data_IF_198130072045
#
_entry.id   IF_198130072045
#
_cell.length_a   1.000
_cell.length_b   1.000
_cell.length_c   1.000
_cell.angle_alpha   90.00
_cell.angle_beta   90.00
_cell.angle_gamma   90.00
#
_symmetry.space_group_name_H-M   'P 1'
#
loop_
_entity.id
_entity.type
_entity.pdbx_description
1 polymer ?
#
# COMPACT_ATOMS: atom_id res chain seq x y z
N UNK A 1 -1.99 10.01 -18.56
CA UNK A 1 -3.27 10.52 -18.31
C UNK A 1 -4.27 9.90 -18.26
N UNK A 2 -4.28 9.64 -19.62
CA UNK A 2 -5.25 8.68 -20.41
C UNK A 2 -6.04 7.29 -19.22
N UNK A 3 -4.50 6.76 -19.01
CA UNK A 3 -4.97 5.22 -18.58
C UNK A 3 -5.31 5.39 -17.00
N UNK A 4 -4.90 6.08 -16.85
CA UNK A 4 -5.43 6.59 -14.95
C UNK A 4 -7.16 6.96 -15.11
N UNK A 5 -7.16 7.95 -16.16
CA UNK A 5 -8.37 8.34 -16.36
C UNK A 5 -9.70 6.69 -16.78
N UNK A 6 -9.24 6.26 -17.57
CA UNK A 6 -9.88 5.21 -17.83
C UNK A 6 -10.17 3.71 -16.27
N UNK A 7 -9.28 4.06 -15.91
CA UNK A 7 -9.38 2.96 -15.00
C UNK A 7 -10.49 3.54 -13.62
N UNK A 8 -10.10 5.02 -13.26
CA UNK A 8 -11.24 5.63 -12.99
C UNK A 8 -12.42 5.73 -12.81
N UNK A 9 -12.71 5.69 -14.61
CA UNK A 9 -14.10 5.94 -15.07
C UNK A 9 -14.69 4.07 -14.72
N UNK A 10 -13.68 3.37 -14.95
CA UNK A 10 -14.48 1.95 -14.48
C UNK A 10 -14.39 2.14 -12.95
N UNK A 11 -14.20 2.14 -12.43
CA UNK A 11 -13.96 1.88 -11.09
C UNK A 11 -14.87 2.92 -10.18
N UNK A 12 -15.06 4.19 -11.45
CA UNK A 12 -16.52 4.77 -10.92
C UNK A 12 -17.68 4.46 -10.98
N UNK A 13 -18.00 3.59 -11.29
CA UNK A 13 -19.35 2.36 -11.88
C UNK A 13 -19.65 2.21 -10.29
N UNK A 14 -18.69 1.38 -9.46
CA UNK A 14 -18.84 0.78 -8.28
C UNK A 14 -19.13 2.07 -7.54
N UNK A 15 -18.40 3.22 -7.32
CA UNK A 15 -18.74 3.59 -6.84
C UNK A 15 -20.09 4.71 -6.86
N UNK A 16 -20.70 5.03 -8.31
CA UNK A 16 -21.99 4.96 -9.02
C UNK A 16 -22.96 4.50 -8.02
N UNK A 17 -23.04 2.61 -8.05
CA UNK A 17 -23.57 1.97 -7.83
C UNK A 17 -23.68 2.16 -6.47
N UNK A 18 -22.93 2.69 -5.32
CA UNK A 18 -22.97 2.46 -4.05
C UNK A 18 -23.83 3.86 -3.67
N UNK A 19 -23.28 4.97 -4.36
CA UNK A 19 -24.26 6.12 -4.02
C UNK A 19 -25.81 5.97 -4.91
N UNK A 20 -25.96 5.43 -5.98
CA UNK A 20 -27.63 5.13 -6.04
C UNK A 20 -28.60 4.50 -5.13
N UNK A 21 -27.81 3.50 -4.99
CA UNK A 21 -28.21 2.65 -3.58
C UNK A 21 -28.60 3.78 -2.24
N UNK A 22 -27.27 4.37 -1.34
CA UNK A 22 -27.66 5.26 -0.21
C UNK A 22 -27.30 6.26 -0.40
N UNK A 23 -27.34 7.17 -1.62
CA UNK A 23 -27.90 8.72 -2.11
C UNK A 23 -26.83 9.60 -0.99
N UNK A 24 -25.89 8.95 -0.58
CA UNK A 24 -24.65 9.38 0.35
C UNK A 24 -23.69 9.27 -0.20
N UNK A 25 -22.69 10.21 -0.58
CA UNK A 25 -21.17 9.69 -1.43
C UNK A 25 -20.44 9.57 0.08
N UNK A 26 -20.21 9.73 0.80
CA UNK A 26 -19.56 9.41 2.23
C UNK A 26 -19.70 7.70 2.05
N UNK A 27 -20.88 7.36 2.34
CA UNK A 27 -21.08 5.96 2.47
C UNK A 27 -20.93 5.61 1.40
N UNK A 28 -21.05 5.76 -0.16
CA UNK A 28 -20.51 5.49 -1.03
C UNK A 28 -19.18 5.43 -1.14
N UNK A 29 -18.40 6.25 -0.61
CA UNK A 29 -16.99 5.69 -0.36
C UNK A 29 -16.57 4.67 0.44
N UNK A 30 -16.94 4.66 1.62
CA UNK A 30 -16.69 3.26 2.54
C UNK A 30 -16.95 2.00 1.42
N UNK A 31 -18.47 2.19 1.18
CA UNK A 31 -19.03 0.89 0.09
C UNK A 31 -17.69 0.53 -0.61
N UNK A 32 -17.54 1.46 -1.89
CA UNK A 32 -16.40 1.18 -2.60
C UNK A 32 -15.28 0.97 -2.00
N UNK A 33 -14.96 1.43 -0.94
CA UNK A 33 -13.13 1.29 -0.20
C UNK A 33 -13.28 -0.14 -0.38
N UNK A 34 -14.49 -0.89 0.47
CA UNK A 34 -14.70 -2.27 0.80
C UNK A 34 -14.67 -2.83 -0.12
N UNK A 35 -15.07 -2.53 -1.21
CA UNK A 35 -15.27 -3.95 -2.51
C UNK A 35 -14.08 -3.66 -3.05
N UNK A 36 -13.73 -3.06 -3.68
CA UNK A 36 -12.44 -2.76 -4.60
C UNK A 36 -11.16 -3.48 -3.36
N UNK A 37 -11.35 -3.18 -2.05
CA UNK A 37 -10.27 -4.00 -1.18
C UNK A 37 -10.48 -5.29 -1.07
N UNK A 38 -11.56 -5.86 -1.21
CA UNK A 38 -11.93 -7.00 -1.10
C UNK A 38 -11.66 -7.81 -2.70
N UNK A 39 -11.97 -7.01 -3.35
CA UNK A 39 -11.45 -7.49 -4.82
C UNK A 39 -9.61 -7.67 -4.94
N UNK A 40 -8.84 -6.72 -4.81
CA UNK A 40 -7.66 -6.74 -4.18
C UNK A 40 -7.32 -7.96 -2.98
N UNK A 41 -7.79 -7.96 -2.18
CA UNK A 41 -7.41 -8.95 -0.97
C UNK A 41 -6.66 -10.47 -2.03
N UNK A 42 -6.67 -11.19 -2.79
CA UNK A 42 -6.29 -12.05 -3.52
C UNK A 42 -4.65 -11.68 -4.06
N UNK A 43 -4.47 -10.33 -4.12
CA UNK A 43 -3.17 -9.55 -4.21
C UNK A 43 -2.33 -9.42 -3.27
N UNK A 44 -3.17 -8.77 -2.14
CA UNK A 44 -2.54 -8.53 -1.38
C UNK A 44 -1.74 -9.45 -0.29
N UNK A 45 -2.26 -10.73 -0.52
CA UNK A 45 -1.93 -12.27 -0.15
C UNK A 45 -0.58 -12.43 -0.63
N UNK A 46 -0.67 -12.27 -2.09
CA UNK A 46 0.67 -12.67 -2.65
C UNK A 46 1.36 -11.38 -2.77
N UNK A 47 1.41 -10.09 -2.39
CA UNK A 47 2.60 -9.05 -1.76
C UNK A 47 2.73 -10.06 -0.18
N UNK A 48 2.20 -10.01 0.22
CA UNK A 48 2.38 -10.38 1.65
C UNK A 48 3.60 -11.71 1.98
N UNK A 49 3.10 -12.94 0.96
CA UNK A 49 3.87 -14.11 0.86
C UNK A 49 5.65 -13.59 0.19
N UNK A 50 5.19 -12.36 -0.82
CA UNK A 50 6.33 -12.10 -1.56
C UNK A 50 7.63 -11.42 -0.43
N UNK A 51 6.92 -10.74 0.44
CA UNK A 51 7.72 -9.39 1.37
C UNK A 51 8.02 -10.50 2.51
N UNK A 52 7.49 -12.20 3.05
CA UNK A 52 7.71 -12.49 3.86
C UNK A 52 9.40 -13.22 3.28
N UNK A 53 9.35 -13.68 1.80
CA UNK A 53 10.61 -14.44 1.51
C UNK A 53 11.50 -13.48 1.51
N UNK A 54 11.28 -12.15 1.08
CA UNK A 54 12.34 -11.23 1.28
C UNK A 54 12.84 -11.18 2.36
N UNK A 55 12.41 -11.61 3.63
CA UNK A 55 13.07 -11.58 5.05
C UNK A 55 14.10 -12.00 5.21
N UNK A 56 14.21 -13.21 4.43
CA UNK A 56 15.53 -14.10 4.60
C UNK A 56 16.93 -13.44 3.48
N UNK A 57 16.30 -12.53 2.91
CA UNK A 57 17.32 -12.48 1.83
C UNK A 57 18.00 -11.12 2.30
N UNK A 58 17.02 -10.38 3.34
CA UNK A 58 17.34 -9.09 4.07
C UNK A 58 18.47 -9.33 5.22
N UNK A 59 18.38 -9.91 6.05
CA UNK A 59 19.50 -10.85 6.90
C UNK A 59 21.03 -10.66 6.11
N UNK A 60 21.03 -11.82 5.30
CA UNK A 60 22.05 -12.09 3.89
C UNK A 60 22.71 -10.65 3.79
N UNK A 61 21.63 -9.95 3.08
CA UNK A 61 21.85 -8.66 3.18
C UNK A 61 22.97 -7.72 3.62
N UNK A 62 22.17 -7.56 4.61
CA UNK A 62 22.81 -7.14 6.20
C UNK A 62 24.15 -7.82 6.26
N UNK A 63 24.33 -8.33 6.50
CA UNK A 63 25.73 -9.47 6.80
C UNK A 63 26.67 -8.89 5.66
N UNK A 64 26.30 -8.96 4.06
CA UNK A 64 27.53 -8.72 3.58
C UNK A 64 27.81 -7.08 3.04
N UNK A 65 26.45 -6.09 3.88
CA UNK A 65 27.14 -4.80 3.65
C UNK A 65 28.12 -4.59 4.97
N UNK A 66 27.56 -5.22 6.27
CA UNK A 66 28.56 -4.97 7.21
C UNK A 66 29.56 -5.86 7.14
N UNK A 67 30.32 -6.63 6.50
CA UNK A 67 30.96 -7.50 5.75
C UNK A 67 32.13 -6.34 4.88
N UNK A 68 31.38 -5.66 3.74
CA UNK A 68 32.17 -4.99 2.56
C UNK A 68 31.40 -3.56 2.42
N UNK A 69 30.76 -2.57 3.44
CA UNK A 69 30.44 -1.42 3.32
C UNK A 69 31.27 -0.59 3.12
N UNK A 70 32.68 -0.61 3.40
CA UNK A 70 33.66 0.28 2.80
C UNK A 70 34.09 0.28 1.09
N UNK A 71 33.70 -0.91 0.61
CA UNK A 71 34.14 -1.29 -0.38
C UNK A 71 32.71 -1.10 -1.43
N UNK A 72 32.28 0.07 -2.16
CA UNK A 72 30.65 -0.15 -2.93
C UNK A 72 31.03 -1.36 -4.22
N UNK A 73 31.80 -1.23 -4.86
CA UNK A 73 32.29 -2.26 -5.95
C UNK A 73 31.70 -3.65 -5.68
N UNK A 74 32.95 -4.39 -4.60
CA UNK A 74 32.68 -5.53 -3.87
C UNK A 74 31.23 -6.03 -2.97
N UNK A 75 30.50 -5.09 -2.46
CA UNK A 75 29.46 -4.75 -2.36
C UNK A 75 28.69 -4.97 -3.58
N UNK A 76 28.08 -4.50 -4.52
CA UNK A 76 26.97 -4.58 -5.69
C UNK A 76 27.72 -5.92 -6.33
N UNK A 77 28.82 -6.42 -6.47
CA UNK A 77 29.22 -8.03 -6.89
C UNK A 77 28.91 -9.21 -5.95
N UNK A 78 28.83 -8.74 -5.01
CA UNK A 78 28.33 -10.06 -3.72
C UNK A 78 27.16 -9.96 -3.78
N UNK A 79 26.36 -9.11 -3.73
CA UNK A 79 24.69 -8.66 -4.02
C UNK A 79 24.29 -9.53 -5.33
N UNK A 80 24.78 -9.06 -6.08
CA UNK A 80 24.43 -9.41 -7.42
C UNK A 80 24.20 -11.26 -7.38
N UNK A 81 25.05 -11.82 -7.00
CA UNK A 81 25.93 -13.01 -6.77
C UNK A 81 24.41 -13.61 -5.67
N UNK A 82 24.32 -13.15 -4.68
CA UNK A 82 23.88 -13.21 -3.71
C UNK A 82 21.95 -13.57 -4.23
N UNK A 83 21.72 -12.33 -5.47
CA UNK A 83 20.66 -12.17 -5.81
C UNK A 83 20.32 -13.96 -7.04
N UNK A 84 21.42 -14.01 -7.82
CA UNK A 84 21.43 -15.04 -8.58
C UNK A 84 21.54 -16.15 -8.28
N UNK A 85 22.42 -16.61 -6.82
CA UNK A 85 22.22 -17.65 -5.88
C UNK A 85 20.89 -17.93 -5.32
N UNK A 86 20.02 -16.93 -5.05
CA UNK A 86 18.72 -16.78 -4.44
C UNK A 86 17.86 -17.40 -4.87
N UNK A 87 17.78 -16.83 -6.72
CA UNK A 87 17.00 -17.15 -7.95
C UNK A 87 16.08 -15.82 -7.69
N UNK A 88 16.82 -14.38 -7.68
CA UNK A 88 15.77 -13.53 -6.90
C UNK A 88 15.98 -12.59 -8.32
N UNK A 89 14.95 -12.30 -8.88
CA UNK A 89 15.38 -10.95 -9.43
C UNK A 89 15.09 -9.80 -9.44
N UNK A 90 16.20 -9.12 -9.05
CA UNK A 90 15.93 -7.41 -8.45
C UNK A 90 14.96 -6.44 -8.85
N UNK A 91 14.15 -6.97 -10.07
CA UNK A 91 13.63 -5.73 -10.74
C UNK A 91 11.98 -6.43 -10.30
N UNK A 92 12.12 -7.57 -9.82
CA UNK A 92 10.65 -8.32 -9.90
C UNK A 92 10.07 -7.73 -8.16
N UNK A 93 10.57 -7.24 -7.42
CA UNK A 93 10.16 -6.32 -6.47
C UNK A 93 9.33 -5.28 -6.66
N UNK A 94 10.30 -4.17 -8.18
CA UNK A 94 9.58 -2.78 -8.27
C UNK A 94 7.87 -3.44 -8.92
N UNK A 95 7.86 -4.53 -9.33
CA UNK A 95 6.33 -4.62 -10.09
C UNK A 95 5.20 -4.92 -9.31
N UNK A 96 5.64 -5.63 -8.04
CA UNK A 96 4.75 -5.83 -6.92
C UNK A 96 4.18 -4.14 -6.30
N UNK A 97 5.20 -3.32 -6.31
CA UNK A 97 5.10 -2.19 -6.09
C UNK A 97 4.19 -1.11 -7.07
N UNK A 98 4.20 -1.05 -8.26
CA UNK A 98 3.66 -0.41 -9.38
C UNK A 98 2.10 -0.42 -9.26
N UNK A 99 2.09 -1.62 -9.72
CA UNK A 99 0.34 -2.10 -9.48
C UNK A 99 -0.52 -1.67 -8.22
N UNK A 100 0.03 -1.19 -7.36
CA UNK A 100 -1.01 -1.13 -6.02
C UNK A 100 -1.02 0.26 -6.88
N UNK A 101 0.43 1.23 -6.90
CA UNK A 101 0.36 2.52 -6.73
C UNK A 101 -0.71 2.60 -8.27
N UNK A 102 -0.70 2.02 -9.77
CA UNK A 102 -1.52 2.57 -10.62
C UNK A 102 -3.13 2.39 -9.85
N UNK A 103 -3.19 1.29 -9.38
CA UNK A 103 -4.67 1.11 -8.92
C UNK A 103 -4.79 2.15 -7.88
N UNK A 104 -4.50 2.77 -7.00
CA UNK A 104 -4.37 3.87 -5.98
C UNK A 104 -4.49 5.12 -7.00
N UNK A 105 -4.18 5.12 -8.19
CA UNK A 105 -4.03 6.60 -8.58
C UNK A 105 -5.51 6.70 -10.05
N UNK A 106 -5.98 5.36 -10.02
CA UNK A 106 -7.41 5.40 -10.34
C UNK A 106 -8.27 5.28 -9.67
N UNK A 107 -8.27 4.64 -8.43
CA UNK A 107 -9.13 4.87 -7.38
C UNK A 107 -9.23 6.52 -7.05
N UNK A 108 -8.41 7.09 -6.88
CA UNK A 108 -8.00 8.61 -6.74
C UNK A 108 -8.35 9.33 -7.83
N UNK A 109 -8.56 8.64 -8.98
CA UNK A 109 -9.27 10.15 -10.02
C UNK A 109 -10.81 9.52 -10.03
N UNK A 110 -11.63 8.12 -9.87
CA UNK A 110 -12.95 7.64 -9.67
C UNK A 110 -13.04 9.07 -8.65
N UNK A 111 -12.88 9.15 -7.28
CA UNK A 111 -13.53 10.34 -6.17
C UNK A 111 -12.94 11.64 -6.51
N UNK A 112 -11.80 12.05 -7.19
CA UNK A 112 -11.76 13.37 -7.55
C UNK A 112 -12.16 13.89 -8.65
N UNK A 113 -12.53 13.22 -9.84
CA UNK A 113 -13.88 13.79 -11.39
C UNK A 113 -14.80 12.97 -11.17
N UNK A 114 -15.87 13.57 -10.07
CA UNK A 114 -16.76 12.18 -9.65
C UNK A 114 -18.13 12.64 -10.74
N UNK A 115 -17.80 13.96 -11.75
CA UNK A 115 -19.13 14.00 -12.78
C UNK A 115 -18.58 13.35 -13.96
N UNK A 116 -17.36 13.10 -14.45
CA UNK A 116 -17.00 12.44 -15.26
C UNK A 116 -16.70 10.69 -15.34
N UNK A 117 -15.99 10.52 -13.91
CA UNK A 117 -16.22 9.45 -13.61
C UNK A 117 -17.00 7.98 -12.71
N UNK A 118 -17.75 9.11 -11.77
CA UNK A 118 -18.85 8.71 -11.52
C UNK A 118 -20.53 8.44 -12.08
N UNK A 119 -20.72 9.60 -12.11
CA UNK A 119 -22.15 10.39 -12.98
C UNK A 119 -22.31 9.79 -14.26
N UNK A 120 -20.73 9.58 -15.13
CA UNK A 120 -20.38 9.03 -16.61
C UNK A 120 -20.76 10.24 -17.53
N UNK A 121 -20.78 11.46 -17.28
CA UNK A 121 -21.14 12.51 -18.04
C UNK A 121 -19.98 12.67 -19.09
N UNK A 122 -20.69 13.45 -20.09
CA UNK A 122 -19.97 13.64 -21.35
C UNK A 122 -18.81 14.88 -20.86
N UNK A 123 -17.44 14.13 -21.00
CA UNK A 123 -16.70 15.28 -20.35
C UNK A 123 -16.43 16.77 -20.84
N UNK A 124 -16.84 16.81 -22.53
CA UNK A 124 -16.75 17.91 -23.16
C UNK A 124 -17.59 18.66 -22.53
N UNK A 125 -19.29 18.38 -22.31
CA UNK A 125 -20.03 19.17 -21.57
C UNK A 125 -19.45 19.39 -20.25
N UNK A 126 -19.10 18.71 -19.17
CA UNK A 126 -18.19 18.76 -18.19
C UNK A 126 -16.88 20.04 -18.41
N UNK A 127 -16.15 20.14 -19.41
CA UNK A 127 -14.98 21.10 -19.81
C UNK A 127 -15.91 22.31 -20.30
N UNK A 128 -17.11 22.18 -20.83
CA UNK A 128 -17.84 23.64 -20.90
C UNK A 128 -18.46 24.43 -19.89
N UNK A 129 -18.73 23.27 -18.63
CA UNK A 129 -19.30 23.76 -17.93
C UNK A 129 -17.99 24.32 -16.59
N UNK A 130 -16.96 23.52 -16.85
CA UNK A 130 -16.12 24.17 -16.24
C UNK A 130 -15.36 25.69 -16.31
N UNK A 131 -15.38 25.61 -17.95
CA UNK A 131 -15.25 26.91 -18.63
C UNK A 131 -16.05 27.92 -18.52
N UNK A 132 -17.06 27.45 -18.42
CA UNK A 132 -17.99 29.02 -17.72
C UNK A 132 -17.85 29.15 -16.16
N UNK A 133 -17.97 28.24 -15.43
CA UNK A 133 -17.55 28.69 -13.59
C UNK A 133 -16.25 29.67 -13.91
N UNK A 134 -15.20 29.15 -14.78
CA UNK A 134 -13.64 29.66 -14.73
C UNK A 134 -14.04 31.43 -15.02
N UNK A 135 -15.16 31.52 -15.88
CA UNK A 135 -15.12 33.01 -16.66
C UNK A 135 -15.79 33.82 -15.36
N UNK A 136 -16.77 33.26 -14.26
CA UNK A 136 -17.47 34.11 -12.81
C UNK A 136 -16.42 35.10 -12.20
N UNK A 137 -16.73 36.28 -12.25
CA UNK A 137 -15.84 37.03 -11.23
C UNK A 137 -15.89 37.07 -10.05
N UNK A 138 -15.07 36.29 -9.42
CA UNK A 138 -14.88 36.34 -7.80
C UNK A 138 -14.73 34.85 -7.74
N UNK A 139 -14.73 33.78 -8.49
CA UNK A 139 -14.89 32.20 -8.87
C UNK A 139 -13.44 32.07 -8.85
N UNK A 140 -12.87 32.03 -7.53
CA UNK A 140 -11.18 32.07 -7.08
C UNK A 140 -11.48 30.31 -6.96
N UNK A 141 -10.74 29.68 -8.23
CA UNK A 141 -10.52 27.90 -8.23
C UNK A 141 -9.94 27.80 -6.30
N UNK A 142 -10.44 27.43 -5.40
CA UNK A 142 -10.00 27.73 -4.09
C UNK A 142 -9.13 26.20 -3.99
N UNK A 143 -8.75 25.60 -4.89
CA UNK A 143 -7.71 24.65 -5.17
C UNK A 143 -7.06 25.24 -5.95
N UNK A 144 -5.69 25.47 -6.04
CA UNK A 144 -5.04 25.83 -7.51
C UNK A 144 -4.66 24.75 -8.51
N UNK A 145 -5.30 23.64 -8.28
CA UNK A 145 -5.31 22.87 -8.76
C UNK A 145 -6.53 22.07 -10.05
N UNK A 146 -5.86 21.93 -11.07
CA UNK A 146 -6.91 21.35 -11.87
C UNK A 146 -7.42 20.15 -11.83
N UNK A 147 -6.78 19.42 -11.27
CA UNK A 147 -7.15 18.31 -10.25
C UNK A 147 -8.72 18.16 -9.79
N UNK A 148 -9.27 19.17 -9.43
CA UNK A 148 -10.21 18.82 -8.35
C UNK A 148 -11.39 19.75 -8.82
N UNK A 149 -11.74 20.42 -9.73
CA UNK A 149 -12.57 21.27 -10.51
C UNK A 149 -13.56 20.57 -10.85
N UNK A 150 -13.93 19.40 -11.06
CA UNK A 150 -15.38 18.80 -10.59
C UNK A 150 -16.03 18.64 -9.55
N UNK A 151 -15.68 18.78 -8.13
CA UNK A 151 -15.62 18.45 -6.75
C UNK A 151 -16.09 20.46 -6.80
N UNK A 152 -15.43 21.33 -7.02
CA UNK A 152 -15.30 22.74 -7.13
C UNK A 152 -16.83 23.20 -7.60
N UNK A 153 -16.98 22.73 -8.74
CA UNK A 153 -18.08 22.75 -9.81
C UNK A 153 -19.43 22.14 -9.05
N UNK A 154 -19.63 20.89 -8.26
CA UNK A 154 -20.39 20.42 -7.63
C UNK A 154 -21.33 22.24 -6.68
N UNK A 155 -19.80 22.23 -6.05
CA UNK A 155 -20.42 23.19 -4.50
C UNK A 155 -20.98 24.59 -5.59
N UNK A 156 -20.56 25.20 -6.61
CA UNK A 156 -21.36 26.05 -6.99
C UNK A 156 -22.33 25.89 -8.12
N UNK A 157 -22.61 24.37 -8.32
CA UNK A 157 -23.96 23.94 -9.31
C UNK A 157 -24.97 24.93 -9.35
N UNK A 158 -25.29 24.99 -8.01
CA UNK A 158 -26.69 25.24 -7.70
C UNK A 158 -27.18 26.38 -8.62
N UNK A 159 -25.62 27.20 -8.36
CA UNK A 159 -26.08 29.22 -8.40
C UNK A 159 -26.36 29.18 -10.24
N UNK A 160 -25.56 28.22 -10.77
CA UNK A 160 -25.29 27.83 -12.54
C UNK A 160 -25.73 27.72 -13.17
N UNK A 161 -26.64 26.51 -12.73
CA UNK A 161 -27.74 25.43 -13.26
C UNK A 161 -28.16 26.24 -14.13
N UNK A 162 -29.41 26.96 -13.86
CA UNK A 162 -30.13 27.97 -14.84
C UNK A 162 -29.03 28.13 -16.18
N UNK A 163 -27.71 28.41 -16.12
CA UNK A 163 -27.61 28.98 -16.92
C UNK A 163 -27.04 27.51 -18.10
N UNK A 164 -26.18 26.81 -17.22
CA UNK A 164 -26.36 25.96 -18.42
C UNK A 164 -27.17 25.22 -18.81
N UNK A 165 -28.51 24.69 -18.13
CA UNK A 165 -29.51 24.79 -19.03
C UNK A 165 -30.33 25.58 -20.44
N UNK A 166 -30.02 26.67 -20.01
CA UNK A 166 -30.50 27.58 -20.93
C UNK A 166 -29.39 27.46 -22.40
N UNK A 167 -28.11 27.64 -21.89
CA UNK A 167 -26.89 27.05 -23.09
C UNK A 167 -26.94 25.84 -23.58
N UNK A 168 -28.08 24.39 -22.88
CA UNK A 168 -28.14 23.56 -23.62
C UNK A 168 -26.83 22.53 -23.18
N UNK A 169 -26.03 22.93 -22.71
CA UNK A 169 -24.78 22.27 -21.97
C UNK A 169 -25.46 20.95 -21.07
N UNK A 170 -26.27 21.05 -20.04
CA UNK A 170 -26.80 19.51 -19.99
C UNK A 170 -28.03 20.02 -20.19
N UNK A 171 -28.73 18.59 -20.50
CA UNK A 171 -30.11 18.90 -20.37
C UNK A 171 -30.87 18.53 -18.92
N UNK A 172 -32.70 18.69 -18.49
CA UNK A 172 -33.03 18.73 -17.32
C UNK A 172 -32.89 17.63 -16.68
N UNK A 173 -32.72 16.44 -16.86
CA UNK A 173 -32.49 15.03 -16.24
C UNK A 173 -31.15 14.75 -15.66
N UNK A 174 -30.14 15.40 -16.62
CA UNK A 174 -28.60 15.81 -16.26
C UNK A 174 -28.29 16.35 -14.90
N UNK A 175 -29.35 17.56 -14.52
CA UNK A 175 -29.21 18.55 -14.03
C UNK A 175 -29.66 18.13 -12.80
N UNK A 176 -30.93 17.29 -12.85
CA UNK A 176 -31.24 16.44 -11.14
C UNK A 176 -30.43 15.71 -11.48
N UNK A 177 -29.95 14.98 -11.67
CA UNK A 177 -29.05 13.96 -11.01
C UNK A 177 -27.66 14.79 -10.65
N UNK A 178 -26.96 15.74 -11.15
CA UNK A 178 -26.05 16.53 -10.89
C UNK A 178 -26.28 17.19 -9.38
N UNK A 179 -27.67 17.35 -9.35
CA UNK A 179 -28.20 18.13 -7.93
C UNK A 179 -28.96 17.08 -7.07
N UNK A 180 -28.93 15.96 -7.35
CA UNK A 180 -28.75 14.80 -6.64
C UNK A 180 -27.58 14.48 -6.14
N UNK A 181 -26.87 13.97 -6.56
CA UNK A 181 -25.24 14.07 -6.79
C UNK A 181 -24.84 14.89 -5.42
N UNK A 182 -24.83 16.45 -5.79
CA UNK A 182 -24.08 17.20 -4.84
C UNK A 182 -24.76 17.18 -3.65
N UNK A 183 -26.23 17.14 -3.47
CA UNK A 183 -26.74 17.23 -2.46
C UNK A 183 -26.42 15.66 -1.09
N UNK A 184 -25.84 15.05 -1.93
CA UNK A 184 -25.04 13.43 -1.55
C UNK A 184 -23.81 13.64 -0.66
N UNK A 185 -23.06 14.34 -0.89
CA UNK A 185 -21.54 15.16 -0.09
C UNK A 185 -21.79 15.65 1.07
N UNK A 186 -23.42 15.72 1.36
CA UNK A 186 -23.53 15.99 2.89
C UNK A 186 -23.56 14.53 4.19
N UNK A 187 -22.98 14.29 5.28
CA UNK A 187 -22.32 13.49 5.67
C UNK A 187 -22.09 13.87 7.02
N UNK A 188 -22.95 12.71 8.40
CA UNK A 188 -22.84 13.06 9.58
C UNK A 188 -24.19 14.15 10.10
N UNK A 189 -24.81 14.27 9.69
CA UNK A 189 -25.83 15.45 9.59
C UNK A 189 -25.53 17.20 9.66
N UNK A 190 -24.34 17.12 8.88
CA UNK A 190 -23.69 18.55 8.13
C UNK A 190 -22.41 18.56 7.40
N UNK A 191 -21.82 17.85 7.89
CA UNK A 191 -20.32 17.65 7.60
C UNK A 191 -20.39 17.84 5.90
N UNK A 192 -20.54 18.95 5.22
CA UNK A 192 -20.38 18.95 3.58
C UNK A 192 -18.64 18.29 3.01
N UNK A 193 -18.34 17.35 2.40
CA UNK A 193 -17.66 16.73 1.60
C UNK A 193 -16.86 17.71 0.48
N UNK A 194 -17.97 18.28 0.20
CA UNK A 194 -17.28 19.51 -0.99
C UNK A 194 -16.31 20.52 -0.52
N UNK A 195 -16.12 21.03 0.92
CA UNK A 195 -15.46 21.85 1.22
C UNK A 195 -13.79 21.48 1.39
N UNK A 196 -12.87 22.58 1.37
CA UNK A 196 -11.79 22.19 1.46
C UNK A 196 -11.25 22.61 2.59
N UNK A 197 -10.56 22.17 3.56
CA UNK A 197 -10.35 22.89 4.91
C UNK A 197 -9.87 23.93 5.30
N UNK A 198 -8.32 24.34 4.54
CA UNK A 198 -8.08 25.10 4.22
C UNK A 198 -8.49 26.85 3.65
N UNK A 199 -9.97 26.81 3.36
CA UNK A 199 -10.54 27.86 3.00
C UNK A 199 -11.30 28.18 4.34
N UNK A 200 -11.82 27.51 5.42
CA UNK A 200 -12.37 28.15 6.42
C UNK A 200 -11.47 28.14 7.43
N UNK A 201 -10.42 27.99 7.28
CA UNK A 201 -8.79 29.37 8.62
C UNK A 201 -8.82 27.52 9.51
N UNK A 202 -7.73 28.07 10.33
CA UNK A 202 -7.11 27.00 11.11
C UNK A 202 -7.98 26.99 12.09
N UNK A 203 -9.41 27.24 12.31
CA UNK A 203 -10.21 26.74 13.73
C UNK A 203 -11.16 26.00 13.63
N UNK A 204 -11.36 25.77 12.48
CA UNK A 204 -12.53 25.07 11.91
C UNK A 204 -12.71 23.71 11.82
N UNK A 205 -13.70 22.93 11.79
CA UNK A 205 -14.09 21.50 12.24
C UNK A 205 -13.10 20.61 10.94
N UNK A 206 -13.13 21.37 10.11
CA UNK A 206 -12.63 20.52 8.96
C UNK A 206 -11.23 20.31 9.21
N UNK A 207 -10.23 21.12 10.37
CA UNK A 207 -9.33 20.77 10.59
C UNK A 207 -9.03 19.36 11.32
N UNK A 208 -10.36 18.92 11.23
CA UNK A 208 -9.98 16.97 12.34
C UNK A 208 -10.25 16.30 10.60
N UNK A 209 -9.94 16.47 9.40
CA UNK A 209 -9.37 15.63 8.30
C UNK A 209 -8.44 15.30 8.18
N UNK A 210 -7.25 16.53 7.98
CA UNK A 210 -5.52 16.19 7.95
C UNK A 210 -5.22 15.75 9.15
N UNK A 211 -5.82 15.81 10.69
CA UNK A 211 -5.25 15.15 11.74
C UNK A 211 -6.14 14.10 11.58
N UNK A 212 -6.88 13.27 11.37
CA UNK A 212 -7.45 12.11 11.38
C UNK A 212 -6.73 11.45 10.47
N UNK A 213 -6.49 11.92 8.69
CA UNK A 213 -5.76 11.26 7.78
C UNK A 213 -4.18 10.99 8.58
N UNK A 214 -3.38 11.86 8.83
CA UNK A 214 -2.34 11.86 9.72
C UNK A 214 -2.30 10.23 10.97
N UNK A 215 -3.14 10.55 11.65
CA UNK A 215 -3.26 9.41 12.82
C UNK A 215 -3.66 8.96 12.43
N UNK A 216 -4.27 8.06 11.48
CA UNK A 216 -5.03 6.79 10.74
C UNK A 216 -3.53 6.07 9.84
N UNK A 217 -2.80 7.06 9.01
CA UNK A 217 -1.63 6.89 8.19
C UNK A 217 -0.70 6.30 9.11
N UNK A 218 -0.25 6.99 10.39
CA UNK A 218 0.80 6.95 10.70
C UNK A 218 0.26 5.33 11.68
N UNK A 219 -0.69 5.36 12.44
CA UNK A 219 -1.18 4.20 13.38
C UNK A 219 -1.64 2.98 11.94
N UNK A 220 -1.78 2.95 11.40
CA UNK A 220 -1.96 2.21 10.16
C UNK A 220 -0.23 1.53 10.37
N UNK A 221 0.80 2.41 9.45
CA UNK A 221 2.06 2.08 9.67
C UNK A 221 2.93 1.15 11.04
N UNK A 222 2.73 2.14 11.95
CA UNK A 222 2.99 1.80 13.20
C UNK A 222 2.42 0.39 13.85
N UNK A 223 1.47 -0.35 12.94
CA UNK A 223 0.45 -1.45 13.14
C UNK A 223 1.03 -2.30 12.26
N UNK A 224 1.41 -1.96 10.72
CA UNK A 224 2.09 -3.02 9.69
C UNK A 224 3.55 -3.44 10.33
N UNK A 225 4.22 -2.12 10.79
CA UNK A 225 5.46 -2.68 11.50
C UNK A 225 5.65 -3.42 11.99
N UNK A 226 4.64 -3.65 13.01
CA UNK A 226 4.32 -4.53 14.50
C UNK A 226 3.95 -5.93 13.87
N UNK A 227 3.53 -6.17 12.75
CA UNK A 227 3.03 -7.57 12.18
C UNK A 227 3.81 -8.37 11.12
N UNK A 228 4.51 -6.83 10.45
CA UNK A 228 6.00 -7.23 9.67
C UNK A 228 7.30 -7.61 10.36
N UNK A 229 7.25 -7.33 11.61
CA UNK A 229 8.64 -7.18 12.59
C UNK A 229 9.95 -8.14 12.30
N UNK A 230 9.52 -9.07 11.62
CA UNK A 230 10.34 -10.04 10.95
C UNK A 230 11.05 -9.94 9.88
N UNK A 231 10.72 -8.40 9.32
CA UNK A 231 11.11 -7.74 7.67
C UNK A 231 12.16 -6.61 8.28
N UNK A 232 12.37 -6.26 9.53
CA UNK A 232 13.18 -5.26 10.26
C UNK A 232 13.90 -4.78 9.32
N UNK A 233 14.92 -5.36 8.74
CA UNK A 233 16.16 -5.31 8.13
C UNK A 233 16.44 -4.29 7.10
N UNK A 234 15.32 -4.86 6.49
CA UNK A 234 15.29 -3.81 5.17
C UNK A 234 14.63 -1.97 5.65
N UNK A 235 14.31 -1.83 6.68
CA UNK A 235 13.80 -0.73 7.27
C UNK A 235 14.75 0.36 8.14
N UNK A 236 16.00 -0.41 8.25
CA UNK A 236 16.78 0.27 9.29
C UNK A 236 17.81 1.03 8.27
N UNK A 237 17.50 1.14 7.34
CA UNK A 237 18.02 2.07 6.30
C UNK A 237 17.35 3.70 6.87
N UNK A 238 18.08 4.77 7.21
CA UNK A 238 18.13 5.85 7.94
C UNK A 238 16.96 6.62 6.93
N UNK A 239 17.24 6.21 5.41
CA UNK A 239 16.41 7.13 4.67
C UNK A 239 14.59 6.54 4.82
N UNK A 240 14.55 5.19 4.70
CA UNK A 240 13.39 4.25 4.92
C UNK A 240 12.56 4.66 6.33
N UNK A 241 13.71 5.07 7.31
CA UNK A 241 12.56 5.53 8.70
C UNK A 241 12.26 6.90 8.33
N UNK A 242 12.91 8.06 7.87
CA UNK A 242 12.46 9.05 7.17
C UNK A 242 11.29 9.19 6.84
N UNK A 243 11.20 8.19 5.54
CA UNK A 243 9.89 8.31 4.74
C UNK A 243 8.95 7.63 5.11
N UNK A 244 8.56 6.53 6.22
CA UNK A 244 8.01 7.01 7.20
C UNK A 244 7.04 7.60 7.77
N UNK A 245 7.88 8.25 8.08
CA UNK A 245 7.17 9.60 8.86
C UNK A 245 6.84 10.54 7.97
N UNK A 246 7.50 11.09 7.21
CA UNK A 246 7.29 12.03 6.11
C UNK A 246 6.32 11.69 5.29
N UNK A 247 5.90 10.64 4.68
CA UNK A 247 4.71 10.41 3.67
C UNK A 247 3.59 10.49 4.64
N UNK A 248 2.86 10.33 5.52
CA UNK A 248 1.79 10.58 6.52
C UNK A 248 1.78 12.12 6.88
N UNK A 249 2.92 12.93 7.25
CA UNK A 249 2.52 14.41 6.89
C UNK A 249 2.50 15.21 5.67
N UNK A 250 3.15 14.33 4.72
CA UNK A 250 2.78 15.22 3.17
C UNK A 250 1.42 14.86 3.05
N UNK A 251 0.59 13.61 3.28
CA UNK A 251 -0.60 13.44 3.18
C UNK A 251 -1.68 14.20 3.82
N UNK A 252 -1.00 14.42 5.16
CA UNK A 252 -1.96 15.27 5.93
C UNK A 252 -2.06 16.73 5.19
N UNK A 253 -0.57 17.30 4.97
CA UNK A 253 -0.38 18.43 4.39
C UNK A 253 -1.66 18.30 2.92
N UNK A 254 -1.63 17.53 1.98
CA UNK A 254 -2.56 17.46 0.64
C UNK A 254 -3.94 17.67 1.65
N UNK A 255 -4.18 16.69 2.36
CA UNK A 255 -5.52 16.69 2.90
C UNK A 255 -5.94 17.83 3.51
N UNK A 256 -5.36 18.79 3.94
CA UNK A 256 -5.76 20.19 4.60
C UNK A 256 -5.78 20.97 3.06
N UNK A 257 -5.14 20.97 1.84
CA UNK A 257 -5.17 21.87 0.64
C UNK A 257 -6.40 21.00 -0.29
N UNK A 258 -6.85 19.86 -0.02
CA UNK A 258 -8.26 18.99 -0.51
C UNK A 258 -9.42 19.08 -0.20
N UNK A 259 -10.71 19.05 -1.35
CA UNK A 259 -12.11 18.62 -0.49
C UNK A 259 -12.15 17.62 0.31
N UNK A 260 -12.79 17.53 1.08
CA UNK A 260 -12.64 16.56 2.55
C UNK A 260 -13.26 15.22 1.70
N UNK A 261 -14.19 15.29 0.92
CA UNK A 261 -14.09 14.02 0.17
C UNK A 261 -12.94 13.02 -0.10
N UNK A 262 -11.80 13.88 -0.55
CA UNK A 262 -10.36 12.87 -0.70
C UNK A 262 -9.83 12.75 0.87
N UNK A 263 -9.93 13.24 1.33
CA UNK A 263 -9.27 13.34 2.92
C UNK A 263 -10.22 12.16 3.68
N UNK A 264 -11.26 11.88 3.62
CA UNK A 264 -12.06 11.34 3.71
C UNK A 264 -12.10 9.63 3.43
N UNK A 265 -11.66 9.72 2.27
CA UNK A 265 -11.31 8.38 1.38
C UNK A 265 -10.12 8.00 1.64
N UNK A 266 -9.23 8.97 2.23
CA UNK A 266 -7.68 8.63 2.95
C UNK A 266 -7.87 7.82 3.89
N UNK A 267 -8.46 8.44 4.39
CA UNK A 267 -9.25 7.93 6.10
C UNK A 267 -9.92 6.64 6.41
N UNK A 268 -10.67 6.45 5.52
CA UNK A 268 -11.26 5.17 4.93
C UNK A 268 -10.77 4.28 4.44
N UNK A 269 -9.67 4.63 3.48
CA UNK A 269 -8.81 3.76 2.99
C UNK A 269 -7.65 2.91 4.07
N UNK A 270 -7.01 4.05 4.93
CA UNK A 270 -6.19 3.37 6.23
C UNK A 270 -6.83 2.60 6.86
N UNK A 271 -8.28 2.92 7.61
CA UNK A 271 -8.63 1.89 8.43
C UNK A 271 -9.46 1.02 7.66
N UNK A 272 -9.51 0.71 6.88
CA UNK A 272 -10.00 -0.40 5.83
C UNK A 272 -8.79 -1.35 5.53
N UNK A 273 -7.66 -0.49 4.96
CA UNK A 273 -5.92 -1.36 5.28
C UNK A 273 -5.46 -2.28 5.94
N UNK A 274 -5.52 -1.70 7.48
CA UNK A 274 -5.66 -2.00 8.59
C UNK A 274 -5.90 -3.39 8.96
N UNK A 275 -7.30 -2.89 9.15
CA UNK A 275 -8.59 -4.20 9.21
C UNK A 275 -7.73 -5.24 8.29
N UNK A 276 -8.12 -5.06 6.94
CA UNK A 276 -7.40 -6.36 5.95
C UNK A 276 -5.71 -6.34 6.70
N UNK A 277 -4.90 -6.01 6.97
CA UNK A 277 -3.74 -6.41 7.43
C UNK A 277 -3.40 -7.22 8.72
N UNK A 278 -4.13 -7.05 9.73
CA UNK A 278 -4.92 -7.80 10.79
C UNK A 278 -5.51 -9.11 10.56
N UNK A 279 -6.09 -9.12 9.84
CA UNK A 279 -7.11 -10.25 8.94
C UNK A 279 -5.65 -11.18 8.17
N UNK A 280 -4.85 -10.73 7.67
CA UNK A 280 -3.94 -11.39 6.67
C UNK A 280 -3.09 -12.01 7.81
N UNK A 281 -2.88 -10.70 9.06
CA UNK A 281 -1.71 -11.02 9.52
C UNK A 281 -2.02 -12.68 10.41
N UNK A 282 -3.72 -12.68 10.67
CA UNK A 282 -3.54 -13.65 11.45
C UNK A 282 -3.73 -14.99 10.71
N UNK A 283 -4.48 -14.74 9.72
CA UNK A 283 -4.67 -15.93 8.84
C UNK A 283 -3.69 -16.52 7.88
N UNK A 284 -2.42 -15.49 8.28
CA UNK A 284 -1.21 -16.09 7.17
C UNK A 284 -0.01 -15.52 8.11
N UNK A 285 0.50 -16.43 9.49
CA UNK A 285 1.41 -15.96 10.28
C UNK A 285 2.35 -15.82 9.08
N UNK A 286 3.21 -14.65 9.28
CA UNK A 286 4.58 -14.71 8.74
C UNK A 286 5.47 -15.68 9.29
N UNK A 287 5.33 -16.02 10.54
CA UNK A 287 6.22 -17.37 10.86
C UNK A 287 5.78 -18.82 9.86
N UNK A 288 4.78 -18.98 9.42
CA UNK A 288 4.03 -20.02 8.33
C UNK A 288 4.66 -20.15 7.31
N UNK A 289 4.70 -18.40 6.52
CA UNK A 289 5.03 -18.36 5.60
C UNK A 289 6.70 -18.04 4.90
N UNK A 290 7.26 -17.71 5.92
CA UNK A 290 8.71 -17.82 5.91
C UNK A 290 9.00 -19.58 6.19
N UNK A 291 8.74 -20.55 7.02
CA UNK A 291 9.08 -22.05 7.04
C UNK A 291 8.66 -22.52 5.64
N UNK A 292 7.41 -21.87 5.39
CA UNK A 292 6.81 -22.83 4.03
C UNK A 292 8.08 -22.39 2.68
N UNK A 293 8.31 -21.00 2.87
CA UNK A 293 9.77 -20.40 1.83
C UNK A 293 10.70 -21.42 1.84
N UNK A 294 10.86 -21.39 3.42
CA UNK A 294 12.67 -22.34 3.65
C UNK A 294 12.32 -23.64 3.26
N UNK A 295 11.38 -24.04 3.53
CA UNK A 295 10.72 -25.52 3.39
C UNK A 295 10.87 -25.84 1.76
N UNK A 296 10.73 -24.96 0.88
CA UNK A 296 10.57 -24.80 -0.45
C UNK A 296 11.95 -24.54 -0.77
N UNK A 297 12.81 -23.78 -0.92
CA UNK A 297 13.93 -23.98 -0.77
C UNK A 297 14.75 -24.64 -0.76
N UNK A 298 14.78 -25.22 0.39
CA UNK A 298 15.65 -26.10 1.11
C UNK A 298 15.22 -27.64 -0.20
N UNK A 299 14.27 -27.72 -0.41
CA UNK A 299 13.81 -29.26 -1.46
C UNK A 299 14.28 -28.43 -3.01
N UNK A 300 14.35 -27.49 -3.47
CA UNK A 300 14.65 -26.45 -4.69
C UNK A 300 16.06 -26.82 -4.65
N UNK A 301 17.15 -26.73 -3.29
CA UNK A 301 18.33 -27.34 -3.20
C UNK A 301 18.68 -28.71 -3.32
N UNK A 302 18.06 -29.52 -2.39
CA UNK A 302 18.23 -31.05 -3.00
C UNK A 302 17.49 -31.56 -3.80
N UNK A 303 16.76 -31.18 -4.98
CA UNK A 303 16.50 -30.99 -5.86
C UNK A 303 17.80 -30.64 -7.53
N UNK A 304 18.02 -29.52 -6.98
CA UNK A 304 19.90 -29.35 -7.68
C UNK A 304 20.40 -29.81 -7.74
N UNK A 305 21.13 -30.79 -6.02
CA UNK A 305 21.82 -31.67 -5.84
C UNK A 305 21.76 -32.80 -6.43
N UNK A 306 20.60 -33.37 -6.15
CA UNK A 306 20.13 -34.75 -7.06
C UNK A 306 20.34 -34.42 -8.82
N UNK A 307 20.97 -33.50 -8.97
CA UNK A 307 20.85 -33.24 -10.39
C UNK A 307 22.41 -33.29 -10.62
N UNK A 308 23.42 -33.57 -10.01
CA UNK A 308 24.66 -33.19 -10.43
C UNK A 308 25.24 -34.43 -10.30
N UNK A 309 25.52 -34.82 -11.51
CA UNK A 309 26.29 -36.12 -11.88
C UNK A 309 27.31 -37.19 -10.51
N UNK A 310 26.51 -38.39 -10.22
CA UNK A 310 27.44 -39.08 -9.67
C UNK A 310 29.01 -38.76 -9.70
N UNK A 311 29.66 -38.59 -10.81
CA UNK A 311 31.13 -38.45 -10.80
C UNK A 311 31.60 -37.03 -9.65
N UNK A 312 30.83 -36.01 -10.00
CA UNK A 312 31.29 -35.31 -8.76
C UNK A 312 30.70 -35.47 -6.95
N UNK A 313 30.14 -36.10 -7.06
CA UNK A 313 30.25 -36.55 -5.25
C UNK A 313 31.34 -37.09 -4.84
N UNK A 314 31.73 -36.46 -4.05
CA UNK A 314 32.88 -37.00 -3.20
C UNK A 314 32.64 -38.23 -2.60
N UNK A 315 33.58 -38.62 -3.04
CA UNK A 315 34.00 -40.39 -2.68
C UNK A 315 33.84 -40.29 -0.78
N UNK A 316 32.88 -40.96 -0.61
CA UNK A 316 32.08 -41.10 0.70
C UNK A 316 33.92 -42.01 0.98
N UNK A 317 34.46 -41.44 1.84
CA UNK A 317 35.89 -41.90 2.99
C UNK A 317 35.20 -43.44 3.30
N UNK A 318 36.10 -44.40 3.18
CA UNK A 318 35.23 -45.57 4.01
C UNK A 318 35.66 -44.88 5.77
N UNK A 319 34.58 -45.54 6.37
CA UNK A 319 35.05 -45.21 7.51
C UNK A 319 35.61 -46.29 7.58
N UNK A 320 37.08 -46.11 8.33
CA UNK A 320 37.79 -46.73 8.96
C UNK A 320 37.22 -47.65 9.92
N UNK A 321 36.70 -48.70 9.92
CA UNK A 321 36.26 -49.86 11.02
C UNK A 321 37.19 -49.92 12.42
N UNK A 322 36.91 -48.86 13.73
CA UNK A 322 38.05 -48.49 14.41
C UNK A 322 38.45 -50.16 15.07
N UNK A 323 39.46 -50.49 15.02
CA UNK A 323 39.93 -51.35 15.71
C UNK A 323 39.26 -51.57 17.14
N UNK A 324 38.85 -52.47 17.59
CA UNK A 324 38.14 -52.73 19.04
C UNK A 324 39.39 -52.69 19.91
N UNK A 325 39.79 -52.32 20.66
CA UNK A 325 40.85 -51.99 21.61
C UNK A 325 40.77 -53.75 22.42
N UNK A 326 42.30 -54.61 21.96
CA UNK A 326 42.26 -55.92 22.94
C UNK A 326 42.34 -55.45 24.41
N UNK A 327 41.33 -56.43 25.06
CA UNK A 327 41.27 -56.11 26.13
C UNK A 327 43.23 -56.79 27.04
N UNK A 328 43.53 -55.80 28.13
CA UNK A 328 44.58 -56.46 29.00
C UNK A 328 44.23 -55.87 30.20
N UNK A 329 43.92 -57.40 31.01
CA UNK A 329 43.93 -57.30 32.35
C UNK A 329 44.66 -57.28 33.34
N UNK A 330 45.00 -56.82 34.21
CA UNK A 330 45.72 -56.65 35.46
C UNK A 330 46.28 -55.16 35.56
N UNK A 331 46.07 -54.43 37.05
CA UNK A 331 46.20 -54.83 38.12
C UNK A 331 46.21 -53.96 39.24
N UNK A 332 45.77 -54.29 40.25
CA UNK A 332 45.50 -53.65 41.67
C UNK A 332 46.03 -52.99 42.03
N UNK A 333 45.62 -51.77 42.94
CA UNK A 333 46.67 -51.58 43.99
C UNK A 333 47.04 -50.32 44.26
N UNK A 334 46.17 -49.46 45.28
CA UNK A 334 46.79 -48.65 46.45
C UNK A 334 46.92 -47.00 46.13
N UNK A 335 46.02 -46.20 46.82
CA UNK A 335 46.47 -45.66 47.69
C UNK A 335 46.54 -44.22 47.73
N UNK A 336 45.63 -43.58 48.52
CA UNK A 336 45.43 -42.33 49.30
C UNK A 336 46.28 -40.93 48.98
N UNK A 337 45.55 -40.26 49.02
CA UNK A 337 45.71 -39.00 49.95
C UNK A 337 46.42 -37.69 49.07
N UNK A 338 45.26 -36.69 49.17
CA UNK A 338 45.46 -35.24 50.23
C UNK A 338 45.10 -34.29 49.40
N UNK A 339 44.15 -33.65 49.54
CA UNK A 339 43.92 -32.60 50.20
C UNK A 339 44.87 -31.20 50.16
N UNK A 340 43.84 -30.09 49.68
CA UNK A 340 44.02 -28.65 49.92
C UNK A 340 45.72 -27.98 48.75
N UNK A 341 44.80 -27.42 48.27
CA UNK A 341 44.25 -25.97 48.46
C UNK A 341 43.66 -25.11 47.16
#
# INVERSE_FOLDING_TARGET
MQIFGSIGWLLGFILWGAFYIFKNFGIAIIVFTIVVKAALFPFSLKQQKSMAGSARLSKKQKELREKYGNNREKLQEEMNKLYEKEGIKPMGGCMTTIIPMIILLGIFYAVAYPLTNTLHLDGAKVGEALAFANAIPGYTHTVGNATYQEISLLRIFPQIQGYLLNEGVFNAAEIASINEFANGFTIFGGVDLLIVPNQLGFWSWYLLFPVLCFVSNVGSSFIMQKINSQNQAMQQQGCMKAMIYLLPLFSAWIAYSVPAAMSFYWIMSALIQLVQSIIIGKLFSPAHVIANSEARHAALMFEQEARIPAVYAPRKRPVQAEAAPAGNNANKNANKKKKKK
#
